data_IF_119227937856
#
_entry.id   IF_119227937856
#
_cell.length_a   1.000
_cell.length_b   1.000
_cell.length_c   1.000
_cell.angle_alpha   90.00
_cell.angle_beta   90.00
_cell.angle_gamma   90.00
#
_symmetry.space_group_name_H-M   'P 1'
#
loop_
_entity.id
_entity.type
_entity.pdbx_description
1 polymer ?
#
# COMPACT_ATOMS: atom_id res chain seq x y z
N UNK A 1 30.84 8.52 -13.35
CA UNK A 1 29.46 7.59 -13.68
C UNK A 1 28.48 8.35 -13.09
N UNK A 2 27.70 8.48 -14.19
CA UNK A 2 26.28 9.80 -13.53
C UNK A 2 25.13 8.69 -13.02
N UNK A 3 25.07 9.43 -11.40
CA UNK A 3 23.67 9.10 -10.73
C UNK A 3 22.68 8.88 -11.77
N UNK A 4 21.45 8.03 -11.97
CA UNK A 4 20.32 8.16 -12.11
C UNK A 4 19.53 8.73 -11.10
N UNK A 5 19.18 9.73 -10.69
CA UNK A 5 18.22 11.00 -10.44
C UNK A 5 17.64 10.20 -11.44
N UNK A 6 16.16 9.18 -10.80
CA UNK A 6 15.24 9.12 -11.64
C UNK A 6 14.48 10.75 -11.78
N UNK A 7 14.58 11.51 -12.27
CA UNK A 7 13.55 13.15 -12.64
C UNK A 7 12.25 12.82 -13.16
N UNK A 8 11.51 13.19 -11.89
CA UNK A 8 9.54 13.26 -12.31
C UNK A 8 10.41 14.26 -13.84
N UNK A 9 9.81 14.20 -14.68
CA UNK A 9 10.07 14.79 -15.93
C UNK A 9 8.78 15.80 -15.63
N UNK A 10 9.06 17.27 -16.10
CA UNK A 10 8.32 18.28 -16.34
C UNK A 10 6.61 18.30 -17.03
N UNK A 11 6.93 16.60 -18.00
CA UNK A 11 5.53 16.20 -18.54
C UNK A 11 4.76 15.65 -17.57
N UNK A 12 5.47 14.86 -16.84
CA UNK A 12 4.77 13.93 -15.82
C UNK A 12 3.61 14.30 -14.78
N UNK A 13 4.62 15.70 -14.17
CA UNK A 13 3.89 16.57 -12.87
C UNK A 13 2.82 18.09 -14.22
N UNK A 14 2.98 18.25 -15.17
CA UNK A 14 2.19 18.83 -15.69
C UNK A 14 0.82 17.57 -16.04
N UNK A 15 0.90 16.72 -16.60
CA UNK A 15 -0.07 15.99 -16.82
C UNK A 15 -1.00 15.40 -15.33
N UNK A 16 -0.45 15.08 -14.42
CA UNK A 16 -1.14 14.90 -12.83
C UNK A 16 -1.93 16.37 -12.40
N UNK A 17 -1.65 17.32 -12.90
CA UNK A 17 -2.15 18.63 -12.03
C UNK A 17 -3.54 18.95 -13.23
N UNK A 18 -3.36 18.58 -14.48
CA UNK A 18 -4.20 18.56 -15.40
C UNK A 18 -6.21 18.14 -15.43
N UNK A 19 -6.17 17.41 -14.49
CA UNK A 19 -7.00 16.65 -13.69
C UNK A 19 -7.98 17.70 -12.78
N UNK A 20 -7.25 18.18 -11.85
CA UNK A 20 -7.64 18.69 -10.51
C UNK A 20 -6.70 20.62 -10.84
N UNK A 21 -7.60 21.07 -11.72
CA UNK A 21 -7.47 22.38 -11.80
C UNK A 21 -8.24 23.38 -12.16
N UNK A 22 -10.00 22.49 -11.54
CA UNK A 22 -11.40 23.07 -12.16
C UNK A 22 -11.33 24.67 -11.10
N UNK A 23 -11.74 25.71 -11.68
CA UNK A 23 -11.74 27.44 -11.72
C UNK A 23 -13.06 27.66 -10.48
N UNK A 24 -13.78 26.52 -10.56
CA UNK A 24 -15.17 26.53 -9.62
C UNK A 24 -14.43 25.93 -8.22
N UNK A 25 -13.36 25.18 -7.86
CA UNK A 25 -12.96 24.48 -7.36
C UNK A 25 -13.14 25.52 -5.55
N UNK A 26 -13.62 25.54 -4.80
CA UNK A 26 -13.66 25.93 -3.57
C UNK A 26 -12.42 25.99 -2.67
N UNK A 27 -11.43 24.98 -2.78
CA UNK A 27 -10.17 23.96 -2.18
C UNK A 27 -9.32 24.22 -2.45
N UNK A 28 -7.62 24.29 -2.47
CA UNK A 28 -6.54 24.03 -3.20
C UNK A 28 -5.76 22.99 -1.88
N UNK A 29 -5.93 22.22 -2.64
CA UNK A 29 -4.89 20.88 -1.84
C UNK A 29 -3.45 21.19 -2.18
N UNK A 30 -2.50 21.29 -1.16
CA UNK A 30 -1.08 21.71 -1.54
C UNK A 30 -0.25 20.41 -1.31
N UNK A 31 0.10 19.34 -1.86
CA UNK A 31 1.14 18.41 -1.88
C UNK A 31 2.37 18.85 -1.21
N UNK A 32 2.88 17.56 -0.33
CA UNK A 32 4.21 18.15 0.38
C UNK A 32 5.12 18.36 -0.47
N UNK A 33 5.17 17.86 -1.94
CA UNK A 33 6.21 18.42 -3.13
C UNK A 33 5.87 20.03 -3.83
N UNK A 34 4.81 20.62 -3.34
CA UNK A 34 4.09 21.86 -3.63
C UNK A 34 3.82 22.11 -5.11
N UNK A 35 3.29 20.62 -5.00
CA UNK A 35 1.99 20.75 -6.35
C UNK A 35 0.73 21.19 -5.67
N UNK A 36 -0.22 22.09 -6.39
CA UNK A 36 -1.32 22.17 -6.41
C UNK A 36 -2.43 21.55 -6.72
N UNK A 37 -3.55 21.32 -6.29
CA UNK A 37 -4.63 20.37 -6.77
C UNK A 37 -6.00 21.45 -6.24
N UNK A 38 -6.91 21.75 -7.22
CA UNK A 38 -8.01 22.30 -7.24
C UNK A 38 -9.29 21.25 -6.89
N UNK A 39 -9.49 21.18 -5.81
CA UNK A 39 -10.60 20.12 -5.79
C UNK A 39 -11.97 21.14 -4.58
N UNK A 40 -13.14 20.29 -4.54
CA UNK A 40 -14.05 20.87 -4.20
C UNK A 40 -14.34 20.19 -2.41
N UNK A 41 -14.51 21.08 -1.64
CA UNK A 41 -14.59 20.82 -0.28
C UNK A 41 -15.77 19.88 0.33
N UNK A 42 -16.56 19.70 -0.80
CA UNK A 42 -17.51 18.49 -0.48
C UNK A 42 -17.48 17.59 -0.71
N UNK A 43 -16.24 16.83 -1.85
CA UNK A 43 -15.63 15.38 -2.40
C UNK A 43 -14.75 15.11 -0.98
N UNK A 44 -13.71 15.82 -0.04
CA UNK A 44 -12.94 15.82 1.01
C UNK A 44 -13.94 15.82 1.96
N UNK A 45 -14.60 15.85 2.21
CA UNK A 45 -15.37 15.99 3.52
C UNK A 45 -16.52 14.23 2.88
N UNK A 46 -17.01 14.16 2.26
CA UNK A 46 -17.30 12.86 1.51
C UNK A 46 -16.71 11.61 1.63
N UNK A 47 -15.21 11.93 1.26
CA UNK A 47 -14.41 10.87 1.51
C UNK A 47 -13.42 10.95 2.52
N UNK A 48 -13.35 11.57 3.06
CA UNK A 48 -12.68 11.60 4.43
C UNK A 48 -13.11 12.33 5.65
N UNK A 49 -13.27 11.79 6.75
CA UNK A 49 -13.16 12.47 7.96
C UNK A 49 -12.43 13.05 8.79
N UNK A 50 -11.16 13.23 8.30
CA UNK A 50 -10.32 14.08 8.82
C UNK A 50 -10.05 15.09 7.90
N UNK A 51 -10.28 15.08 6.93
CA UNK A 51 -10.73 15.97 5.85
C UNK A 51 -11.83 17.05 5.88
N UNK A 52 -12.20 16.52 6.66
CA UNK A 52 -14.38 17.02 7.24
C UNK A 52 -13.62 17.91 8.25
N UNK A 53 -13.19 17.44 9.40
CA UNK A 53 -12.57 17.96 10.34
C UNK A 53 -11.82 19.39 10.23
N UNK A 54 -10.63 18.90 9.21
CA UNK A 54 -9.93 19.74 9.30
C UNK A 54 -11.28 21.31 8.13
N UNK A 55 -11.91 20.73 7.67
CA UNK A 55 -12.47 22.11 6.51
C UNK A 55 -13.55 22.87 7.70
N UNK A 56 -13.95 22.32 8.77
CA UNK A 56 -14.89 22.59 9.95
C UNK A 56 -14.35 23.40 11.08
N UNK A 57 -12.80 23.05 10.77
CA UNK A 57 -12.24 24.35 11.94
C UNK A 57 -11.51 25.44 11.46
N UNK A 58 -11.45 25.05 10.02
CA UNK A 58 -10.65 26.60 9.54
C UNK A 58 -11.51 27.61 8.46
N UNK A 59 -12.30 28.20 9.08
CA UNK A 59 -13.64 29.22 8.72
C UNK A 59 -12.95 30.11 7.53
N UNK A 60 -11.73 30.08 7.00
CA UNK A 60 -11.39 31.02 5.80
C UNK A 60 -10.25 30.56 5.32
N UNK A 61 -9.81 29.36 5.57
CA UNK A 61 -8.41 28.60 4.74
C UNK A 61 -8.92 27.86 3.70
N UNK A 62 -8.53 28.84 2.54
CA UNK A 62 -9.28 28.05 1.17
C UNK A 62 -8.01 27.19 0.67
N UNK A 63 -7.09 26.68 1.50
CA UNK A 63 -5.68 25.80 1.27
C UNK A 63 -5.54 24.99 2.22
N UNK A 64 -5.65 23.80 2.17
CA UNK A 64 -4.94 22.51 3.12
C UNK A 64 -2.96 21.97 2.52
N UNK A 65 -2.46 22.69 3.68
CA UNK A 65 -1.29 22.11 2.76
C UNK A 65 -0.68 21.03 3.72
N UNK A 66 -0.46 20.09 3.02
CA UNK A 66 0.35 18.72 3.02
C UNK A 66 1.75 18.90 3.58
N UNK A 67 2.34 17.93 4.84
CA UNK A 67 3.83 18.34 4.77
C UNK A 67 4.61 16.59 5.23
N UNK A 68 3.69 15.71 4.72
CA UNK A 68 4.85 14.64 5.20
C UNK A 68 5.24 13.73 4.00
N UNK A 69 6.39 13.97 3.83
CA UNK A 69 7.42 13.75 2.19
C UNK A 69 6.82 12.18 1.81
N UNK A 70 6.73 11.23 2.80
CA UNK A 70 6.54 9.75 2.68
C UNK A 70 4.99 9.42 2.02
N UNK A 71 3.99 10.10 2.72
CA UNK A 71 2.83 9.83 2.08
C UNK A 71 2.33 10.65 1.51
N UNK A 72 2.06 12.33 1.47
CA UNK A 72 1.36 13.23 1.06
C UNK A 72 2.33 13.92 -0.11
N UNK A 73 3.03 13.22 -0.87
CA UNK A 73 3.70 13.72 -2.22
C UNK A 73 2.60 13.84 -3.58
N UNK A 74 2.53 14.46 -4.52
CA UNK A 74 1.45 14.71 -5.12
C UNK A 74 1.19 13.84 -5.95
N UNK A 75 2.08 12.37 -6.70
CA UNK A 75 1.88 11.34 -6.73
C UNK A 75 0.52 10.62 -6.64
N UNK A 76 0.66 10.38 -4.86
CA UNK A 76 -0.30 10.39 -4.21
C UNK A 76 -1.58 10.69 -3.98
N UNK A 77 -1.83 11.80 -3.85
CA UNK A 77 -2.44 12.90 -3.55
C UNK A 77 -3.11 12.21 -4.90
N UNK A 78 -2.82 12.30 -5.83
CA UNK A 78 -2.94 12.42 -7.32
C UNK A 78 -3.98 11.05 -6.92
N UNK A 79 -4.00 9.86 -6.41
CA UNK A 79 -4.48 8.36 -6.86
C UNK A 79 -5.20 8.54 -5.53
N UNK A 80 -5.21 9.45 -4.43
CA UNK A 80 -6.22 9.08 -3.49
C UNK A 80 -7.40 9.94 -4.01
N UNK A 81 -7.05 11.00 -5.24
CA UNK A 81 -8.36 11.72 -6.02
C UNK A 81 -8.99 11.46 -7.12
N UNK A 82 -8.10 10.50 -7.53
CA UNK A 82 -8.39 9.47 -8.60
C UNK A 82 -9.13 8.51 -8.13
N UNK A 83 -9.13 7.78 -6.91
CA UNK A 83 -10.11 6.80 -6.38
C UNK A 83 -11.27 7.41 -5.59
N UNK A 84 -11.46 8.20 -5.28
CA UNK A 84 -12.32 9.31 -4.20
C UNK A 84 -13.60 9.37 -5.52
N UNK A 85 -12.77 9.90 -6.60
CA UNK A 85 -14.02 10.19 -7.82
C UNK A 85 -14.08 9.74 -8.91
N UNK A 86 -13.62 8.32 -8.06
CA UNK A 86 -14.16 7.15 -9.53
C UNK A 86 -13.18 7.03 -11.25
N UNK A 87 -12.37 7.84 -10.58
CA UNK A 87 -11.24 7.81 -11.74
C UNK A 87 -10.05 6.44 -11.62
N UNK A 88 -10.26 5.60 -12.93
CA UNK A 88 -9.13 5.21 -13.18
C UNK A 88 -8.14 5.72 -13.09
N UNK A 89 -6.61 5.35 -11.97
CA UNK A 89 -5.42 5.60 -11.54
C UNK A 89 -4.66 5.14 -12.92
N UNK A 90 -3.79 6.91 -13.44
CA UNK A 90 -3.09 5.94 -14.71
C UNK A 90 -1.82 5.11 -14.18
N UNK A 91 -1.56 4.55 -14.14
CA UNK A 91 -0.35 2.89 -14.00
C UNK A 91 0.52 3.30 -15.14
N UNK A 92 0.26 2.92 -16.24
CA UNK A 92 1.00 3.04 -17.61
C UNK A 92 2.55 3.30 -17.48
N UNK A 93 2.63 4.91 -16.74
CA UNK A 93 4.09 5.03 -16.95
C UNK A 93 4.75 4.63 -15.12
N UNK A 94 4.28 3.69 -14.74
CA UNK A 94 5.22 3.29 -13.46
C UNK A 94 5.78 1.74 -13.46
N UNK A 95 7.07 1.30 -13.37
CA UNK A 95 7.15 -0.27 -13.01
C UNK A 95 6.80 -0.93 -11.81
N UNK A 96 6.19 -1.54 -12.07
CA UNK A 96 5.54 -2.37 -11.22
C UNK A 96 6.45 -2.55 -9.46
N UNK A 97 7.56 -2.15 -9.45
CA UNK A 97 8.32 -2.11 -8.23
C UNK A 97 7.96 -1.00 -7.79
N UNK A 98 7.60 0.32 -8.92
CA UNK A 98 7.57 1.92 -8.12
C UNK A 98 6.02 1.79 -7.73
N UNK A 99 5.10 1.32 -8.55
CA UNK A 99 3.79 0.94 -8.35
C UNK A 99 3.71 0.47 -7.19
N UNK A 100 4.12 -0.99 -6.82
CA UNK A 100 4.30 -1.38 -5.52
C UNK A 100 4.34 -0.88 -4.07
N UNK A 101 5.71 0.25 -4.64
CA UNK A 101 5.77 1.42 -3.44
C UNK A 101 5.00 2.55 -2.98
N UNK A 102 4.34 3.03 -4.37
CA UNK A 102 3.09 3.77 -4.59
C UNK A 102 1.81 3.20 -3.43
N UNK A 103 1.30 1.68 -3.76
CA UNK A 103 0.34 1.30 -3.63
C UNK A 103 0.56 1.35 -1.68
N UNK A 104 1.82 0.89 -1.26
CA UNK A 104 1.92 1.51 0.55
C UNK A 104 1.95 2.62 1.15
N UNK A 105 2.55 3.39 0.25
CA UNK A 105 2.25 4.76 0.78
C UNK A 105 0.56 5.49 0.58
N UNK A 106 0.21 4.59 -0.48
CA UNK A 106 -1.01 5.07 -0.53
C UNK A 106 -1.92 4.46 0.49
N UNK A 107 -1.61 2.79 0.58
CA UNK A 107 -2.69 2.28 2.00
C UNK A 107 -2.23 3.20 3.11
N UNK A 108 -1.21 3.79 3.73
CA UNK A 108 -0.66 4.52 4.96
C UNK A 108 -1.64 6.24 4.63
N UNK A 109 -1.62 6.64 3.31
CA UNK A 109 -2.55 8.10 3.20
C UNK A 109 -3.77 7.88 4.03
N UNK A 110 -4.11 6.46 2.69
CA UNK A 110 -5.78 6.42 3.21
C UNK A 110 -6.11 6.31 4.57
N UNK A 111 -5.16 5.23 5.68
CA UNK A 111 -5.27 5.43 6.84
C UNK A 111 -5.27 6.88 7.59
N UNK A 112 -4.13 7.32 7.76
CA UNK A 112 -3.83 8.67 8.12
C UNK A 112 -5.40 9.78 7.92
N UNK A 113 -6.15 9.56 7.05
CA UNK A 113 -7.13 10.40 6.36
C UNK A 113 -8.36 10.00 6.72
N UNK A 114 -8.24 8.68 7.18
CA UNK A 114 -9.53 8.09 7.49
C UNK A 114 -10.90 7.69 6.27
N UNK A 115 -9.79 7.32 5.50
CA UNK A 115 -10.80 7.81 3.79
C UNK A 115 -11.40 6.28 3.56
N UNK A 116 -11.86 5.62 4.18
CA UNK A 116 -12.99 4.75 4.04
C UNK A 116 -13.00 4.24 2.65
N UNK A 117 -14.35 4.93 2.26
CA UNK A 117 -14.44 4.71 0.80
C UNK A 117 -13.63 4.45 -0.59
N UNK A 118 -12.34 5.33 -0.44
CA UNK A 118 -11.49 5.39 -1.17
C UNK A 118 -10.82 3.95 -0.73
N UNK A 119 -10.78 3.75 0.39
CA UNK A 119 -10.06 2.12 1.04
C UNK A 119 -10.39 1.50 0.58
N UNK A 120 -12.07 1.19 0.54
CA UNK A 120 -12.31 -0.06 -0.32
C UNK A 120 -12.38 0.47 -1.50
N UNK A 121 -12.73 0.89 -2.25
CA UNK A 121 -12.34 1.11 -4.17
C UNK A 121 -10.83 0.49 -3.82
N UNK A 122 -9.81 1.09 -3.57
CA UNK A 122 -8.74 1.02 -3.11
C UNK A 122 -8.65 -0.93 -3.57
N UNK A 123 -8.58 -1.49 -2.35
CA UNK A 123 -8.60 -2.99 -1.60
C UNK A 123 -9.63 -3.52 -3.25
N UNK A 124 -10.41 -3.12 -4.01
CA UNK A 124 -10.48 -4.00 -5.39
C UNK A 124 -10.12 -3.52 -5.98
N UNK A 125 -9.21 -2.24 -6.32
CA UNK A 125 -8.03 -2.57 -7.50
C UNK A 125 -6.90 -3.24 -7.13
N UNK A 126 -6.61 -3.39 -5.73
CA UNK A 126 -5.23 -4.37 -5.94
C UNK A 126 -6.21 -5.76 -5.59
N UNK A 127 -7.16 -6.11 -5.74
CA UNK A 127 -7.54 -7.42 -6.14
C UNK A 127 -7.54 -7.82 -7.65
N UNK A 128 -7.68 -7.04 -8.27
CA UNK A 128 -7.66 -7.06 -9.68
C UNK A 128 -6.43 -7.05 -10.39
N UNK A 129 -5.27 -5.67 -9.64
CA UNK A 129 -4.24 -5.66 -10.66
C UNK A 129 -2.79 -6.73 -9.85
N UNK A 130 -3.66 -7.64 -8.52
CA UNK A 130 -2.58 -8.82 -8.19
C UNK A 130 -2.98 -9.56 -9.30
N UNK A 131 -4.13 -10.08 -9.72
CA UNK A 131 -4.39 -11.01 -10.64
C UNK A 131 -4.19 -10.93 -12.07
N UNK A 132 -4.04 -9.45 -12.29
CA UNK A 132 -3.46 -9.61 -13.64
C UNK A 132 -2.16 -9.29 -13.68
N UNK A 133 -1.83 -8.85 -12.68
CA UNK A 133 0.22 -8.97 -12.05
C UNK A 133 0.73 -7.87 -12.45
N UNK A 134 0.22 -6.58 -12.56
CA UNK A 134 -0.05 -5.43 -12.64
C UNK A 134 1.11 -5.02 -10.85
N UNK A 135 1.14 -5.35 -10.61
CA UNK A 135 1.93 -5.12 -9.08
C UNK A 135 1.84 -6.50 -8.52
N UNK A 136 3.39 -6.69 -7.94
CA UNK A 136 4.16 -8.08 -7.47
C UNK A 136 2.75 -8.46 -6.36
N UNK A 137 2.90 -9.55 -6.61
CA UNK A 137 2.33 -10.59 -4.87
C UNK A 137 2.68 -10.03 -3.88
N UNK A 138 4.04 -9.93 -3.70
CA UNK A 138 4.79 -9.75 -1.95
C UNK A 138 4.51 -8.22 -2.00
N UNK A 139 4.70 -7.31 -3.01
CA UNK A 139 4.05 -5.58 -3.09
C UNK A 139 2.45 -5.45 -2.15
N UNK A 140 1.79 -6.34 -3.50
CA UNK A 140 0.59 -6.37 -2.39
C UNK A 140 0.11 -7.24 -1.36
N UNK A 141 0.77 -8.21 -0.83
CA UNK A 141 0.80 -8.93 0.24
C UNK A 141 0.89 -7.89 1.45
N UNK A 142 2.47 -7.12 1.29
CA UNK A 142 2.57 -6.12 2.16
C UNK A 142 1.46 -5.01 2.30
N UNK A 143 1.12 -4.34 1.15
CA UNK A 143 -0.26 -3.49 1.31
C UNK A 143 -1.21 -4.03 2.20
N UNK A 144 -1.66 -5.19 1.46
CA UNK A 144 -2.87 -5.99 2.45
C UNK A 144 -2.97 -5.52 3.90
N UNK A 145 -1.48 -6.45 4.58
CA UNK A 145 -0.96 -6.53 6.03
C UNK A 145 -1.45 -5.91 6.61
N UNK A 146 -0.80 -4.32 6.20
CA UNK A 146 -0.82 -2.69 6.40
C UNK A 146 -1.83 -2.33 6.73
N UNK A 147 -2.78 -2.63 6.04
CA UNK A 147 -4.41 -2.30 6.13
C UNK A 147 -5.05 -3.36 6.47
N UNK A 148 -4.48 -3.88 7.25
CA UNK A 148 -5.35 -5.66 8.11
C UNK A 148 -6.11 -6.45 7.51
N UNK A 149 -5.95 -6.52 6.46
CA UNK A 149 -6.82 -7.70 4.79
C UNK A 149 -5.94 -8.31 4.77
N UNK A 150 -6.70 -9.61 5.99
CA UNK A 150 -6.25 -11.06 5.71
C UNK A 150 -6.80 -11.87 4.02
N UNK A 151 -8.01 -11.08 3.89
CA UNK A 151 -8.50 -11.95 2.51
C UNK A 151 -7.71 -11.20 1.46
N UNK A 152 -7.24 -10.13 1.49
CA UNK A 152 -6.04 -9.69 0.34
C UNK A 152 -4.76 -10.04 0.22
N UNK A 153 -4.53 -10.85 1.55
CA UNK A 153 -3.42 -11.10 1.99
C UNK A 153 -3.46 -13.02 1.54
N UNK A 154 -4.14 -13.49 1.65
CA UNK A 154 -4.75 -14.72 1.18
C UNK A 154 -4.83 -14.44 -0.31
N UNK A 155 -5.60 -13.58 -0.96
CA UNK A 155 -4.90 -13.65 -2.35
C UNK A 155 -4.07 -13.33 -2.95
N UNK A 156 -3.37 -12.51 -2.58
CA UNK A 156 -1.07 -12.76 -2.75
C UNK A 156 -0.59 -13.49 -2.77
N UNK A 157 -1.05 -14.38 -1.45
CA UNK A 157 -0.32 -15.83 -1.16
C UNK A 157 -0.54 -16.66 -2.32
N UNK A 158 -1.84 -16.29 -2.90
CA UNK A 158 -2.69 -17.97 -3.68
C UNK A 158 -1.74 -17.73 -4.98
N UNK A 159 -1.69 -16.01 -5.25
CA UNK A 159 -1.19 -15.55 -6.47
C UNK A 159 0.61 -16.08 -6.88
N UNK A 160 1.28 -15.71 -5.24
CA UNK A 160 2.68 -15.72 -5.35
C UNK A 160 3.38 -16.29 -5.21
N UNK A 161 3.13 -17.94 -4.69
CA UNK A 161 3.39 -19.00 -3.65
C UNK A 161 4.13 -19.93 -4.63
N UNK A 162 4.55 -19.45 -5.98
CA UNK A 162 4.81 -19.99 -7.34
C UNK A 162 5.97 -19.29 -7.90
N UNK A 163 5.72 -17.77 -7.38
CA UNK A 163 6.76 -17.11 -8.06
C UNK A 163 8.03 -17.18 -7.35
N UNK A 164 9.22 -17.17 -7.90
CA UNK A 164 10.47 -17.05 -7.23
C UNK A 164 11.01 -16.03 -7.51
N UNK A 165 12.60 -14.91 -6.21
CA UNK A 165 13.01 -13.71 -6.57
C UNK A 165 13.82 -14.35 -7.69
N UNK A 166 14.09 -13.47 -8.62
CA UNK A 166 14.92 -13.07 -9.62
C UNK A 166 16.16 -12.58 -9.63
N UNK A 167 17.20 -12.88 -9.82
CA UNK A 167 18.72 -11.44 -9.50
C UNK A 167 18.38 -10.43 -9.99
N UNK A 168 18.06 -9.58 -9.22
CA UNK A 168 17.68 -8.15 -9.55
C UNK A 168 18.94 -7.39 -8.32
N UNK A 169 20.07 -7.13 -9.29
CA UNK A 169 20.52 -6.34 -8.17
C UNK A 169 20.46 -4.53 -8.07
N UNK A 170 19.93 -4.27 -6.59
CA UNK A 170 19.91 -2.66 -6.34
C UNK A 170 20.72 -2.38 -5.43
N UNK A 171 20.95 -2.02 -5.46
CA UNK A 171 21.31 -0.62 -4.30
C UNK A 171 20.62 -0.04 -3.01
N UNK A 172 19.41 0.33 -3.53
CA UNK A 172 18.14 0.67 -3.32
C UNK A 172 17.15 -0.25 -2.12
N UNK A 173 17.36 0.05 -0.88
CA UNK A 173 16.52 -0.71 -0.19
C UNK A 173 15.28 -1.04 -0.17
N UNK A 174 14.30 -0.40 -0.97
CA UNK A 174 12.96 -0.90 -1.34
C UNK A 174 13.09 -1.48 -2.48
N UNK A 175 13.88 -1.00 -3.12
CA UNK A 175 13.64 -2.04 -4.48
C UNK A 175 14.16 -3.07 -4.54
N UNK A 176 15.50 -3.47 -3.46
CA UNK A 176 15.69 -4.97 -3.21
C UNK A 176 14.90 -5.99 -3.70
N UNK A 177 15.49 -6.96 -4.24
CA UNK A 177 14.85 -8.25 -4.49
C UNK A 177 15.76 -9.22 -3.32
N UNK A 178 14.60 -10.31 -3.09
CA UNK A 178 15.67 -11.51 -2.26
C UNK A 178 16.43 -12.46 -3.07
N UNK A 179 16.68 -13.40 -2.37
CA UNK A 179 17.51 -14.27 -2.90
C UNK A 179 16.96 -15.13 -3.32
N UNK A 180 17.71 -15.05 -5.13
CA UNK A 180 17.25 -15.59 -6.67
C UNK A 180 16.84 -17.29 -5.78
N UNK A 181 15.74 -17.39 -6.69
CA UNK A 181 15.70 -18.95 -6.95
C UNK A 181 14.65 -19.65 -5.75
N UNK A 182 14.67 -18.44 -4.54
CA UNK A 182 13.59 -18.59 -3.22
C UNK A 182 12.07 -18.32 -3.82
N UNK A 183 11.17 -18.44 -3.49
CA UNK A 183 9.76 -18.23 -3.01
C UNK A 183 9.70 -16.72 -2.66
N UNK A 184 9.20 -16.01 -3.37
CA UNK A 184 9.08 -14.37 -2.87
C UNK A 184 8.08 -14.76 -1.11
N UNK A 185 7.35 -15.21 -0.97
CA UNK A 185 7.26 -15.42 0.57
C UNK A 185 8.03 -16.58 1.01
N UNK A 186 9.05 -17.23 0.64
CA UNK A 186 10.32 -17.91 1.51
C UNK A 186 10.96 -16.30 2.52
N UNK A 187 10.42 -15.89 3.56
CA UNK A 187 11.30 -15.13 4.86
C UNK A 187 12.54 -15.30 5.04
N UNK A 188 13.09 -16.73 5.02
CA UNK A 188 14.64 -16.73 5.05
C UNK A 188 15.29 -15.77 3.54
N UNK A 189 14.46 -15.66 2.79
CA UNK A 189 14.90 -15.50 1.17
C UNK A 189 14.57 -13.74 1.08
N UNK A 190 13.54 -13.18 1.91
CA UNK A 190 13.19 -12.34 1.49
C UNK A 190 13.49 -10.79 1.83
N UNK A 191 13.51 -9.82 1.18
CA UNK A 191 14.39 -8.60 1.16
C UNK A 191 14.01 -7.94 2.47
N UNK A 192 15.11 -7.29 3.25
CA UNK A 192 14.85 -6.65 4.42
C UNK A 192 13.62 -5.55 4.06
N UNK A 193 13.18 -4.82 3.27
CA UNK A 193 12.07 -4.05 3.24
C UNK A 193 10.76 -4.95 3.33
N UNK A 194 10.40 -6.05 2.88
CA UNK A 194 9.53 -6.83 3.05
C UNK A 194 9.25 -7.12 4.68
N UNK A 195 10.40 -7.32 5.01
CA UNK A 195 10.45 -7.94 6.72
C UNK A 195 9.78 -6.62 7.26
N UNK A 196 10.65 -5.42 6.95
CA UNK A 196 10.13 -4.24 7.67
C UNK A 196 9.32 -4.18 7.81
N UNK A 197 8.57 -3.52 6.69
CA UNK A 197 6.88 -3.25 6.27
C UNK A 197 5.78 -3.78 6.48
N UNK A 198 6.36 -5.47 6.84
CA UNK A 198 5.26 -6.29 7.07
C UNK A 198 4.87 -6.06 8.54
N UNK A 199 3.41 -5.98 8.93
CA UNK A 199 2.71 -6.25 10.47
C UNK A 199 4.06 -7.51 11.14
N UNK A 200 3.92 -7.35 12.45
CA UNK A 200 4.64 -8.52 13.02
C UNK A 200 3.93 -9.71 13.23
N UNK A 201 2.47 -9.88 13.39
CA UNK A 201 1.39 -10.25 13.14
C UNK A 201 1.43 -11.27 12.00
N UNK A 202 1.99 -10.43 10.91
CA UNK A 202 1.61 -11.56 9.44
C UNK A 202 2.85 -11.55 9.40
N UNK A 203 3.96 -11.12 9.61
CA UNK A 203 5.11 -11.93 9.36
C UNK A 203 5.42 -13.29 10.29
N UNK A 204 4.96 -13.05 11.64
CA UNK A 204 5.14 -14.79 12.09
C UNK A 204 4.09 -15.32 11.75
N UNK A 205 2.55 -15.16 11.32
CA UNK A 205 2.10 -15.99 11.01
C UNK A 205 2.71 -17.00 9.52
N UNK A 206 2.58 -15.86 8.97
CA UNK A 206 3.62 -16.46 7.12
C UNK A 206 5.21 -17.11 7.70
N UNK A 207 6.11 -16.93 9.00
CA UNK A 207 7.21 -17.64 9.18
C UNK A 207 7.06 -19.17 9.71
N UNK A 208 5.44 -18.95 10.12
CA UNK A 208 5.47 -20.17 11.09
C UNK A 208 4.80 -21.49 9.96
N UNK A 209 4.84 -20.87 8.53
CA UNK A 209 4.49 -21.53 7.03
C UNK A 209 5.83 -21.60 6.37
N UNK A 210 6.84 -21.06 6.52
CA UNK A 210 7.76 -20.85 5.62
C UNK A 210 8.65 -22.35 5.40
N UNK A 211 8.46 -23.06 6.42
CA UNK A 211 9.21 -24.89 6.23
C UNK A 211 8.45 -25.53 5.05
N UNK A 212 7.04 -25.22 4.73
CA UNK A 212 6.31 -25.68 4.08
C UNK A 212 6.51 -25.16 2.61
N UNK A 213 7.12 -24.18 2.57
CA UNK A 213 7.37 -22.95 1.31
C UNK A 213 8.48 -23.61 0.26
N UNK A 214 8.60 -24.18 -0.47
CA UNK A 214 9.56 -25.06 -1.44
C UNK A 214 9.27 -24.62 -2.72
N UNK A 215 10.47 -24.71 -3.36
CA UNK A 215 10.72 -25.06 -5.47
C UNK A 215 9.83 -26.54 -5.49
N UNK A 216 9.19 -26.07 -6.56
CA UNK A 216 8.06 -26.95 -7.20
C UNK A 216 6.89 -27.15 -6.39
N UNK A 217 6.24 -26.51 -4.87
CA UNK A 217 5.33 -26.97 -4.02
C UNK A 217 3.88 -27.60 -5.39
N UNK A 218 3.60 -28.59 -4.87
CA UNK A 218 2.14 -29.10 -5.44
C UNK A 218 0.97 -28.35 -5.00
N UNK A 219 0.10 -27.87 -5.62
CA UNK A 219 -1.57 -27.42 -5.66
C UNK A 219 -2.45 -27.54 -3.83
N UNK A 220 -2.11 -28.88 -3.35
CA UNK A 220 -2.04 -29.52 -2.38
C UNK A 220 -1.28 -28.93 -1.18
N UNK A 221 0.20 -28.55 -0.99
CA UNK A 221 1.02 -28.07 -0.56
C UNK A 221 0.79 -26.33 -0.36
N UNK A 222 0.40 -26.12 -1.32
CA UNK A 222 0.28 -24.50 -1.53
C UNK A 222 -1.33 -24.08 -0.83
N UNK A 223 -2.27 -25.25 -0.94
CA UNK A 223 -3.43 -24.65 0.02
C UNK A 223 -3.11 -24.86 1.39
N UNK A 224 -2.65 -25.81 1.83
CA UNK A 224 -2.05 -26.24 3.23
C UNK A 224 -1.08 -24.91 4.07
N UNK A 225 -0.70 -23.92 3.04
CA UNK A 225 0.12 -23.07 3.07
C UNK A 225 -0.78 -22.00 3.69
N UNK A 226 -1.66 -21.52 2.74
CA UNK A 226 -2.78 -20.79 2.96
C UNK A 226 -3.74 -21.05 3.96
N UNK A 227 -4.42 -22.04 4.10
CA UNK A 227 -4.91 -22.78 5.09
C UNK A 227 -3.98 -22.27 6.53
N UNK A 228 -3.02 -22.79 6.57
CA UNK A 228 -2.17 -22.66 7.86
C UNK A 228 -1.97 -20.49 8.09
N UNK A 229 -1.48 -19.95 7.59
CA UNK A 229 -1.65 -18.53 7.14
C UNK A 229 -2.89 -18.34 8.09
N UNK A 230 -3.77 -18.59 7.81
CA UNK A 230 -5.15 -17.85 8.01
C UNK A 230 -5.45 -18.40 9.70
N UNK A 231 -5.15 -19.53 9.84
CA UNK A 231 -5.72 -20.20 11.38
C UNK A 231 -4.49 -19.47 12.25
N UNK A 232 -3.23 -19.06 12.01
CA UNK A 232 -2.62 -18.76 12.41
C UNK A 232 -2.48 -17.21 12.98
N UNK A 233 -3.01 -16.51 11.62
CA UNK A 233 -3.20 -14.94 11.92
C UNK A 233 -4.45 -14.73 12.61
N UNK A 234 -5.58 -15.66 12.87
CA UNK A 234 -6.54 -15.30 13.38
C UNK A 234 -5.84 -15.97 15.44
N UNK A 235 -5.42 -17.24 14.97
CA UNK A 235 -5.28 -17.15 16.61
C UNK A 235 -3.93 -15.94 17.24
N UNK A 236 -3.05 -15.61 16.66
CA UNK A 236 -2.22 -14.56 16.87
C UNK A 236 -3.28 -13.03 17.10
N UNK A 237 -4.27 -12.95 16.52
CA UNK A 237 -5.07 -11.61 16.71
C UNK A 237 -6.01 -11.81 17.70
N UNK A 238 -6.40 -13.02 18.19
CA UNK A 238 -7.29 -13.35 19.57
C UNK A 238 -6.39 -12.77 20.95
N UNK A 239 -4.97 -13.79 20.35
CA UNK A 239 -4.15 -13.97 22.10
C UNK A 239 -3.80 -12.28 21.85
N UNK A 240 -4.09 -11.71 20.81
CA UNK A 240 -3.19 -9.77 21.62
C UNK A 240 -4.54 -9.48 22.19
N UNK A 241 -5.82 -9.92 22.13
CA UNK A 241 -6.82 -9.03 22.65
C UNK A 241 -7.18 -9.53 23.60
N UNK A 242 -6.65 -10.26 24.70
CA UNK A 242 -6.99 -10.65 25.53
C UNK A 242 -6.48 -10.31 26.83
N UNK A 243 -5.39 -9.43 26.75
CA UNK A 243 -4.79 -9.05 27.98
C UNK A 243 -5.26 -7.04 28.52
N UNK A 244 -5.91 -7.00 28.49
CA UNK A 244 -6.06 -5.86 28.91
C UNK A 244 -6.86 -5.04 30.32
N UNK A 245 -6.99 -6.34 30.80
CA UNK A 245 -7.83 -6.52 32.63
C UNK A 245 -7.48 -7.30 33.40
N UNK A 246 -6.50 -7.91 33.05
CA UNK A 246 -5.70 -8.06 34.76
C UNK A 246 -4.43 -7.47 35.03
N UNK A 247 -4.92 -6.52 35.90
CA UNK A 247 -4.49 -5.28 37.20
C UNK A 247 -3.41 -6.58 37.32
N UNK A 248 -1.81 -6.53 37.57
CA UNK A 248 -1.11 -7.12 38.57
C UNK A 248 -0.92 -6.51 39.94
N UNK A 249 -2.18 -6.82 40.87
CA UNK A 249 -2.00 -6.59 41.88
C UNK A 249 -0.54 -6.27 42.37
N UNK A 250 0.62 -5.91 43.18
CA UNK A 250 1.79 -6.25 43.80
C UNK A 250 1.38 -5.09 44.94
#
# INVERSE_FOLDING_TARGET
>A
MPSDTSENTPDTINNLNRRYQDEDADIILVASDGLRFRVHSYQLRAHSSVFRSMLELCDSSHEIILTDDDIEASDIVCLYLDLSMGHEPDLEATGMVQLGIRCRRLGDFLAKYDAASAKQTFIYALYRWVELEIVSSERVFVVAARMDNRDLCIAALKKGLSWEWKNVASSDEETQAGYAGHSIFDLSAAPLWMIKLTPPTYTLALMRQCRKIGKGMSNEVKNGVIQGFRIELDLLKEGTGGDSSKGIDI
#
